data_IF_202932388963
#
_entry.id   IF_202932388963
#
_cell.length_a   1.000
_cell.length_b   1.000
_cell.length_c   1.000
_cell.angle_alpha   90.00
_cell.angle_beta   90.00
_cell.angle_gamma   90.00
#
_symmetry.space_group_name_H-M   'P 1'
#
loop_
_entity.id
_entity.type
_entity.pdbx_description
1 polymer ?
#
# COMPACT_ATOMS: atom_id res chain seq x y z
N UNK A 1 -36.90 -61.84 4.65
CA UNK A 1 -35.92 -62.90 3.77
C UNK A 1 -34.49 -62.35 3.99
N UNK A 2 -33.74 -63.09 4.90
CA UNK A 2 -32.12 -62.76 4.79
C UNK A 2 -31.80 -63.84 4.08
N UNK A 3 -31.32 -63.53 3.08
CA UNK A 3 -30.09 -64.09 2.20
C UNK A 3 -28.91 -64.05 3.05
N UNK A 4 -28.87 -65.45 3.73
CA UNK A 4 -27.18 -65.80 3.64
C UNK A 4 -26.17 -65.82 2.87
N UNK A 5 -24.96 -64.95 3.24
CA UNK A 5 -24.09 -64.25 1.85
C UNK A 5 -23.02 -65.96 2.40
N UNK A 6 -22.52 -66.91 1.32
CA UNK A 6 -21.45 -67.63 1.67
C UNK A 6 -20.81 -67.30 1.60
N UNK A 7 -19.41 -67.68 2.54
CA UNK A 7 -18.37 -67.22 3.05
C UNK A 7 -17.95 -67.51 1.83
N UNK A 8 -18.03 -68.56 0.44
CA UNK A 8 -16.43 -67.48 -0.45
C UNK A 8 -17.34 -66.33 -1.08
N UNK A 9 -18.61 -66.39 -1.16
CA UNK A 9 -19.22 -65.19 -1.94
C UNK A 9 -18.47 -63.62 -1.20
N UNK A 10 -18.53 -63.55 0.44
CA UNK A 10 -18.08 -62.84 0.98
C UNK A 10 -16.76 -62.61 1.10
N UNK A 11 -15.74 -63.79 0.91
CA UNK A 11 -14.13 -63.30 1.00
C UNK A 11 -13.53 -62.96 -0.81
N UNK A 12 -14.52 -63.17 -1.38
CA UNK A 12 -14.56 -62.76 -3.17
C UNK A 12 -14.73 -61.17 -2.74
N UNK A 13 -16.03 -60.61 -2.22
CA UNK A 13 -16.28 -59.38 -2.45
C UNK A 13 -15.28 -58.53 -1.58
N UNK A 14 -14.23 -59.37 -0.49
CA UNK A 14 -13.83 -58.32 0.26
C UNK A 14 -11.95 -58.29 -0.39
N UNK A 15 -11.77 -59.49 -1.30
CA UNK A 15 -10.33 -59.29 -2.40
C UNK A 15 -11.06 -58.37 -3.31
N UNK A 16 -12.01 -58.43 -3.94
CA UNK A 16 -12.59 -57.07 -5.24
C UNK A 16 -12.11 -55.65 -4.18
N UNK A 17 -12.77 -55.82 -3.17
CA UNK A 17 -12.61 -54.33 -2.69
C UNK A 17 -11.41 -53.85 -2.61
N UNK A 18 -10.62 -54.65 -1.62
CA UNK A 18 -9.37 -54.20 -1.23
C UNK A 18 -8.32 -54.25 -2.81
N UNK A 19 -8.82 -54.56 -4.01
CA UNK A 19 -7.93 -54.59 -5.14
C UNK A 19 -8.39 -53.48 -5.53
N UNK A 20 -9.18 -52.92 -5.32
CA UNK A 20 -10.48 -51.84 -5.98
C UNK A 20 -9.14 -50.39 -5.38
N UNK A 21 -9.65 -51.27 -4.08
CA UNK A 21 -9.53 -49.63 -3.16
C UNK A 21 -7.34 -49.23 -3.36
N UNK A 22 -7.01 -50.44 -3.32
CA UNK A 22 -5.80 -50.65 -3.72
C UNK A 22 -4.87 -50.04 -4.87
N UNK A 23 -5.87 -50.24 -6.01
CA UNK A 23 -5.94 -49.57 -7.90
C UNK A 23 -6.22 -48.29 -7.50
N UNK A 24 -7.00 -47.43 -6.56
CA UNK A 24 -7.22 -46.14 -7.00
C UNK A 24 -6.27 -45.58 -6.02
N UNK A 25 -5.97 -46.00 -4.70
CA UNK A 25 -4.93 -45.27 -3.67
C UNK A 25 -3.53 -45.69 -4.47
N UNK A 26 -3.44 -45.91 -4.93
CA UNK A 26 -1.73 -46.19 -6.18
C UNK A 26 -1.63 -45.26 -7.00
N UNK A 27 -3.23 -44.95 -8.25
CA UNK A 27 -3.20 -44.44 -8.78
C UNK A 27 -3.40 -42.42 -8.26
N UNK A 28 -3.59 -42.40 -7.10
CA UNK A 28 -3.57 -40.99 -6.44
C UNK A 28 -1.90 -40.87 -5.83
N UNK A 29 -1.84 -41.84 -5.41
CA UNK A 29 -0.50 -41.71 -4.92
C UNK A 29 0.42 -41.42 -6.11
N UNK A 30 0.53 -42.09 -7.72
CA UNK A 30 0.78 -41.61 -8.58
C UNK A 30 1.18 -40.53 -9.50
N UNK A 31 -0.22 -40.26 -9.10
CA UNK A 31 -0.66 -38.76 -9.55
C UNK A 31 0.06 -37.37 -8.85
N UNK A 32 -0.02 -38.00 -7.21
CA UNK A 32 0.51 -36.83 -6.37
C UNK A 32 2.10 -37.04 -6.41
N UNK A 33 2.89 -38.09 -6.56
CA UNK A 33 3.93 -38.32 -7.09
C UNK A 33 4.33 -37.62 -7.94
N UNK A 34 4.01 -37.68 -9.17
CA UNK A 34 4.23 -37.09 -9.90
C UNK A 34 4.15 -35.78 -10.42
N UNK A 35 2.87 -34.92 -9.63
CA UNK A 35 2.83 -34.04 -9.99
C UNK A 35 4.11 -33.27 -8.72
N UNK A 36 4.49 -33.78 -7.64
CA UNK A 36 5.76 -33.15 -6.95
C UNK A 36 7.20 -33.12 -7.54
N UNK A 37 6.93 -34.16 -7.91
CA UNK A 37 8.85 -34.54 -9.30
C UNK A 37 8.77 -33.47 -10.40
N UNK A 38 7.98 -33.63 -10.73
CA UNK A 38 7.96 -32.69 -11.86
C UNK A 38 7.74 -30.99 -11.36
N UNK A 39 7.26 -30.76 -10.69
CA UNK A 39 7.52 -29.38 -9.53
C UNK A 39 8.82 -29.64 -9.11
N UNK A 40 9.64 -30.41 -8.58
CA UNK A 40 10.99 -30.65 -7.74
C UNK A 40 11.96 -30.44 -9.51
N UNK A 41 11.86 -31.02 -10.14
CA UNK A 41 12.58 -30.92 -11.69
C UNK A 41 12.62 -29.30 -12.36
N UNK A 42 11.53 -29.03 -12.22
CA UNK A 42 10.85 -27.43 -12.85
C UNK A 42 12.04 -26.40 -11.66
N UNK A 43 11.99 -26.54 -10.19
CA UNK A 43 12.99 -25.69 -9.71
C UNK A 43 14.31 -25.98 -9.77
N UNK A 44 14.51 -27.49 -9.93
CA UNK A 44 15.83 -27.74 -9.89
C UNK A 44 16.90 -27.06 -10.59
N UNK A 45 16.50 -27.09 -11.80
CA UNK A 45 16.99 -26.42 -13.18
C UNK A 45 17.44 -24.24 -12.20
N UNK A 46 16.43 -23.88 -12.39
CA UNK A 46 16.69 -22.60 -11.42
C UNK A 46 17.72 -22.75 -10.20
N UNK A 47 17.85 -23.43 -9.42
CA UNK A 47 18.00 -23.70 -7.80
C UNK A 47 19.73 -24.03 -8.60
N UNK A 48 20.21 -24.52 -9.48
CA UNK A 48 21.48 -25.40 -10.07
C UNK A 48 22.28 -24.28 -11.18
N UNK A 49 20.91 -23.25 -11.91
CA UNK A 49 21.69 -22.47 -12.53
C UNK A 49 22.07 -21.17 -11.06
N UNK A 50 21.66 -21.11 -10.20
CA UNK A 50 21.80 -20.03 -9.36
C UNK A 50 23.05 -20.47 -8.34
N UNK A 51 23.35 -21.66 -8.11
CA UNK A 51 24.29 -22.23 -7.48
C UNK A 51 25.24 -22.21 -8.30
N UNK A 52 25.53 -22.49 -9.48
CA UNK A 52 26.83 -22.21 -10.67
C UNK A 52 27.12 -20.62 -10.73
N UNK A 53 26.15 -19.69 -10.33
CA UNK A 53 26.42 -18.39 -10.37
C UNK A 53 26.95 -18.32 -9.26
N UNK A 54 26.88 -18.88 -8.06
CA UNK A 54 27.18 -18.60 -6.66
C UNK A 54 28.26 -18.77 -6.50
N UNK A 55 29.06 -20.41 -6.64
CA UNK A 55 30.35 -20.94 -7.37
C UNK A 55 31.43 -19.71 -7.72
N UNK A 56 30.71 -19.21 -8.84
CA UNK A 56 31.62 -18.69 -9.79
C UNK A 56 32.47 -17.55 -9.07
N UNK A 57 31.30 -16.99 -8.43
CA UNK A 57 31.04 -15.14 -7.92
C UNK A 57 32.13 -15.77 -6.82
N UNK A 58 32.26 -16.79 -6.07
CA UNK A 58 32.66 -16.71 -5.07
C UNK A 58 33.87 -17.39 -5.05
N UNK A 59 34.45 -18.08 -5.74
CA UNK A 59 35.72 -18.25 -6.22
C UNK A 59 36.64 -17.24 -7.05
N UNK A 60 35.81 -16.22 -7.54
CA UNK A 60 36.71 -15.11 -8.39
C UNK A 60 36.46 -13.68 -7.79
N UNK A 61 35.37 -14.07 -7.12
CA UNK A 61 35.37 -12.06 -6.31
C UNK A 61 36.54 -11.44 -5.88
N UNK A 62 36.61 -10.76 -5.84
CA UNK A 62 37.71 -9.62 -5.11
C UNK A 62 37.09 -9.37 -3.72
N UNK A 63 36.06 -9.11 -3.96
CA UNK A 63 34.96 -8.28 -2.86
C UNK A 63 34.60 -9.25 -2.08
N UNK A 64 34.46 -9.24 -0.25
CA UNK A 64 33.77 -10.08 0.65
C UNK A 64 32.70 -9.70 0.34
N UNK A 65 31.48 -11.06 0.28
CA UNK A 65 30.13 -10.83 -0.05
C UNK A 65 29.47 -10.65 1.24
N UNK A 66 28.41 -9.55 1.36
CA UNK A 66 27.59 -9.50 2.18
C UNK A 66 26.30 -10.66 1.85
N UNK A 67 26.27 -11.47 2.75
CA UNK A 67 25.43 -12.67 2.43
C UNK A 67 23.74 -11.85 2.88
N UNK A 68 23.49 -11.01 3.93
CA UNK A 68 22.77 -10.38 3.83
C UNK A 68 21.89 -9.73 2.74
N UNK A 69 22.75 -8.88 2.38
CA UNK A 69 22.43 -8.44 0.89
C UNK A 69 22.27 -8.92 -0.49
N UNK A 70 23.11 -10.07 -0.58
CA UNK A 70 22.86 -11.07 -1.40
C UNK A 70 21.79 -11.79 -1.50
N UNK A 71 20.96 -12.20 -0.09
CA UNK A 71 19.65 -12.82 -0.27
C UNK A 71 18.94 -11.85 -0.16
N UNK A 72 18.47 -10.65 0.01
CA UNK A 72 17.60 -9.88 -0.29
C UNK A 72 17.36 -9.59 -1.45
N UNK A 73 18.53 -9.49 -1.90
CA UNK A 73 18.88 -9.05 -3.72
C UNK A 73 18.24 -10.09 -4.77
N UNK A 74 18.91 -11.49 -4.05
CA UNK A 74 18.07 -12.68 -4.82
C UNK A 74 16.54 -12.83 -4.72
N UNK A 75 15.70 -12.52 -3.49
CA UNK A 75 14.57 -12.77 -2.96
C UNK A 75 13.48 -11.30 -3.97
N UNK A 76 14.27 -10.57 -4.26
CA UNK A 76 14.10 -8.93 -4.90
C UNK A 76 13.69 -9.71 -6.36
N UNK A 77 15.26 -10.08 -6.82
CA UNK A 77 15.34 -10.31 -8.06
C UNK A 77 14.36 -11.37 -8.38
N UNK A 78 13.99 -12.85 -7.73
CA UNK A 78 13.06 -14.20 -8.10
C UNK A 78 11.57 -13.17 -8.34
N UNK A 79 10.86 -12.16 -6.94
CA UNK A 79 9.73 -11.56 -7.10
C UNK A 79 9.54 -10.70 -8.76
N UNK A 80 11.08 -9.87 -9.31
CA UNK A 80 10.88 -9.26 -10.83
C UNK A 80 10.78 -10.80 -11.50
N UNK A 81 11.42 -11.30 -11.58
CA UNK A 81 10.99 -12.49 -12.60
C UNK A 81 9.80 -13.33 -12.54
N UNK A 82 9.03 -12.79 -12.17
CA UNK A 82 7.07 -13.46 -11.94
C UNK A 82 6.76 -12.71 -12.92
N UNK A 83 7.19 -11.88 -13.24
CA UNK A 83 6.62 -10.88 -14.01
C UNK A 83 5.56 -9.59 -13.17
N UNK A 84 5.21 -10.22 -12.38
CA UNK A 84 3.88 -9.57 -11.22
C UNK A 84 4.58 -8.37 -10.87
N UNK A 85 4.08 -7.07 -11.74
CA UNK A 85 4.34 -5.91 -11.87
C UNK A 85 3.30 -5.36 -9.94
N UNK A 86 3.57 -5.76 -9.32
CA UNK A 86 2.70 -5.20 -8.28
C UNK A 86 3.40 -5.82 -7.01
N UNK A 87 4.06 -7.38 -7.03
CA UNK A 87 4.74 -8.07 -5.94
C UNK A 87 5.82 -7.36 -5.55
N UNK A 88 5.98 -6.98 -4.33
CA UNK A 88 7.50 -6.69 -3.61
C UNK A 88 7.81 -6.74 -2.79
N UNK A 89 9.50 -7.10 -2.50
CA UNK A 89 10.19 -7.62 -1.40
C UNK A 89 10.38 -6.52 -0.32
N UNK A 90 10.24 -6.52 0.81
CA UNK A 90 10.61 -5.48 1.74
C UNK A 90 11.52 -6.51 2.88
N UNK A 91 12.85 -5.64 3.21
CA UNK A 91 13.76 -6.10 4.26
C UNK A 91 12.82 -6.09 5.80
N UNK A 92 13.02 -6.72 6.55
CA UNK A 92 12.80 -6.51 7.70
C UNK A 92 12.58 -4.85 8.32
N UNK A 93 13.48 -4.30 8.06
CA UNK A 93 13.47 -2.80 8.16
C UNK A 93 12.95 -2.14 7.73
N UNK A 94 12.86 -2.23 6.37
CA UNK A 94 11.75 -1.28 5.17
C UNK A 94 10.65 -1.82 5.47
N UNK A 95 9.67 -3.15 5.74
CA UNK A 95 8.86 -3.54 6.34
C UNK A 95 8.16 -2.56 7.63
N UNK A 96 8.78 -2.48 8.44
CA UNK A 96 8.62 -1.87 9.38
C UNK A 96 8.19 -0.40 9.39
N UNK A 97 9.53 0.42 8.58
CA UNK A 97 8.90 1.90 7.99
C UNK A 97 8.17 1.75 7.30
N UNK A 98 7.10 1.04 6.44
CA UNK A 98 6.01 1.04 5.59
C UNK A 98 5.23 1.08 6.35
N UNK A 99 5.04 0.01 7.56
CA UNK A 99 3.92 -0.29 8.52
C UNK A 99 3.97 1.21 9.23
N UNK A 100 5.07 1.63 9.32
CA UNK A 100 5.26 3.04 10.33
C UNK A 100 3.92 4.48 9.42
N UNK A 101 4.59 4.28 8.19
CA UNK A 101 3.77 5.22 7.06
C UNK A 101 2.67 5.01 7.32
N UNK A 102 2.04 3.67 7.27
CA UNK A 102 0.66 2.93 6.90
C UNK A 102 -0.06 3.19 8.31
N UNK A 103 0.42 3.38 9.63
CA UNK A 103 0.06 3.94 10.53
C UNK A 103 -0.28 5.79 10.74
N UNK A 104 0.45 6.20 9.85
CA UNK A 104 -0.14 7.38 10.16
C UNK A 104 1.49 8.08 10.70
N UNK A 105 2.39 7.74 11.05
CA UNK A 105 3.39 7.96 12.20
C UNK A 105 4.58 8.14 11.20
N UNK A 106 4.81 9.12 10.76
CA UNK A 106 6.00 9.10 9.74
C UNK A 106 7.29 9.95 10.56
N UNK A 107 8.28 9.09 10.10
CA UNK A 107 9.51 9.20 10.95
C UNK A 107 10.30 11.03 10.00
N UNK A 108 10.06 11.91 10.25
CA UNK A 108 11.68 12.68 9.40
C UNK A 108 10.79 14.56 10.47
N UNK A 109 11.87 15.34 9.33
CA UNK A 109 11.60 16.50 9.49
C UNK A 109 10.28 16.80 9.51
N UNK A 110 9.40 16.44 8.44
CA UNK A 110 7.59 16.94 8.08
C UNK A 110 7.72 17.84 6.96
N UNK A 111 7.95 17.04 6.01
CA UNK A 111 7.76 18.32 4.88
C UNK A 111 7.36 17.13 3.54
N UNK A 112 6.51 17.99 2.67
CA UNK A 112 6.34 17.28 0.85
C UNK A 112 7.18 18.52 0.29
N UNK A 113 7.93 18.05 -0.57
CA UNK A 113 8.80 18.72 -1.46
C UNK A 113 8.60 18.79 -2.89
N UNK A 114 8.76 19.72 -3.74
CA UNK A 114 8.93 19.26 -5.00
C UNK A 114 10.14 20.17 -5.67
N UNK A 115 10.79 19.96 -6.78
CA UNK A 115 11.89 20.69 -7.51
C UNK A 115 11.12 21.28 -8.46
N UNK A 116 11.13 22.92 -8.26
CA UNK A 116 11.25 23.92 -9.41
C UNK A 116 12.19 24.34 -10.35
N UNK A 117 11.89 24.98 -11.16
CA UNK A 117 13.07 25.90 -11.73
C UNK A 117 14.13 26.50 -11.59
N UNK A 118 14.16 26.94 -10.22
CA UNK A 118 14.97 27.35 -9.46
C UNK A 118 16.46 26.19 -9.35
N UNK A 119 15.95 24.95 -9.23
CA UNK A 119 16.80 23.79 -8.90
C UNK A 119 16.97 23.68 -7.10
N UNK A 120 16.21 24.32 -6.23
CA UNK A 120 15.64 24.46 -4.93
C UNK A 120 14.74 23.66 -4.57
N UNK A 121 14.75 22.75 -4.09
CA UNK A 121 13.62 22.00 -2.94
C UNK A 121 12.35 23.19 -2.71
N UNK A 122 11.28 23.30 -3.44
CA UNK A 122 10.30 24.17 -2.52
C UNK A 122 9.16 22.98 -1.96
N UNK A 123 8.76 23.54 -0.80
CA UNK A 123 7.95 23.26 0.07
C UNK A 123 6.52 22.89 -0.43
N UNK A 124 6.12 22.31 -0.20
CA UNK A 124 4.60 21.79 -0.68
C UNK A 124 3.46 21.80 0.27
N UNK A 125 4.52 21.02 1.17
CA UNK A 125 3.57 20.92 2.40
C UNK A 125 4.32 21.16 3.70
N UNK A 126 3.67 21.57 4.92
CA UNK A 126 4.36 21.25 6.30
C UNK A 126 3.49 20.66 6.89
N UNK A 127 3.65 19.50 7.61
CA UNK A 127 3.17 18.93 8.72
C UNK A 127 2.76 19.40 10.23
N UNK A 128 1.59 19.07 10.57
CA UNK A 128 1.31 19.43 11.77
C UNK A 128 2.37 19.22 12.74
N UNK A 129 2.66 19.77 13.77
CA UNK A 129 3.59 19.12 15.43
C UNK A 129 5.12 17.98 15.05
N UNK A 130 5.36 19.07 13.19
CA UNK A 130 6.47 18.50 12.65
C UNK A 130 7.35 19.07 12.99
N UNK A 131 8.55 18.78 13.27
CA UNK A 131 10.43 19.90 13.40
C UNK A 131 10.47 20.50 12.59
N UNK A 132 9.98 20.48 11.30
CA UNK A 132 9.71 21.76 10.02
C UNK A 132 8.74 22.80 10.85
N UNK A 133 7.60 22.69 10.93
CA UNK A 133 6.60 23.70 11.57
C UNK A 133 7.38 24.17 13.02
N UNK A 134 7.89 23.34 13.63
CA UNK A 134 8.18 24.26 15.30
C UNK A 134 9.51 25.36 14.78
N UNK A 135 10.65 24.76 13.34
CA UNK A 135 11.49 25.42 13.40
C UNK A 135 10.80 27.30 12.14
N UNK A 136 9.47 26.74 12.11
CA UNK A 136 8.96 27.85 10.92
C UNK A 136 9.22 27.52 9.44
N UNK A 137 9.39 26.74 9.39
CA UNK A 137 9.43 26.29 7.72
C UNK A 137 7.63 26.47 7.28
N UNK A 138 7.83 27.32 6.37
CA UNK A 138 6.02 27.22 5.41
C UNK A 138 6.08 26.65 4.30
N UNK A 139 4.85 26.79 3.83
CA UNK A 139 4.35 26.07 2.34
C UNK A 139 4.74 27.64 1.53
N UNK A 140 6.08 27.07 0.71
CA UNK A 140 6.32 27.85 0.08
C UNK A 140 7.58 28.47 -0.05
N UNK A 141 8.41 28.23 0.71
CA UNK A 141 9.21 28.09 1.36
C UNK A 141 10.35 27.35 0.41
N UNK A 142 12.02 27.80 0.46
CA UNK A 142 13.04 26.77 -0.94
C UNK A 142 13.60 26.17 0.25
N UNK A 143 13.58 25.21 0.26
CA UNK A 143 15.04 24.28 1.18
C UNK A 143 16.08 24.39 0.61
N UNK A 144 17.11 25.15 0.95
CA UNK A 144 18.71 25.18 -0.06
C UNK A 144 20.02 24.54 0.39
N UNK A 145 20.22 24.06 1.52
CA UNK A 145 20.92 23.05 1.86
C UNK A 145 20.85 22.11 2.83
N UNK A 146 21.28 20.96 3.11
CA UNK A 146 20.90 19.67 3.99
C UNK A 146 22.38 19.35 4.52
N UNK A 147 22.04 19.55 5.84
CA UNK A 147 23.68 19.32 6.44
C UNK A 147 25.13 20.30 5.16
N UNK A 148 25.60 19.59 4.93
CA UNK A 148 26.70 20.33 3.93
C UNK A 148 26.77 19.89 2.74
N UNK A 149 25.08 19.59 2.17
CA UNK A 149 24.91 19.62 0.91
C UNK A 149 24.06 20.41 0.25
N UNK A 150 24.84 21.21 -1.14
CA UNK A 150 23.89 21.85 -1.66
C UNK A 150 22.92 21.25 -2.27
N UNK A 151 21.11 21.90 -2.13
CA UNK A 151 20.42 20.95 -2.49
C UNK A 151 20.02 21.06 -4.30
N UNK A 152 20.92 22.26 -5.00
CA UNK A 152 21.21 22.04 -6.35
C UNK A 152 22.19 20.87 -6.82
N UNK A 153 22.81 20.19 -5.94
CA UNK A 153 23.85 19.57 -6.39
C UNK A 153 23.05 17.99 -6.46
N UNK A 154 21.62 18.54 -5.92
CA UNK A 154 20.78 16.77 -6.03
C UNK A 154 20.38 17.32 -7.12
N UNK A 155 19.75 15.77 -8.00
CA UNK A 155 19.28 15.83 -9.17
C UNK A 155 17.51 15.33 -8.85
N UNK A 156 17.37 15.38 -7.87
CA UNK A 156 15.54 14.78 -7.30
C UNK A 156 15.13 14.60 -6.41
N UNK A 157 14.02 15.48 -6.17
CA UNK A 157 13.07 15.81 -4.88
C UNK A 157 13.41 14.03 -4.13
N UNK A 158 13.54 12.83 -4.67
CA UNK A 158 14.01 11.84 -3.50
C UNK A 158 15.29 12.08 -3.42
N UNK A 159 16.57 12.42 -4.34
CA UNK A 159 17.62 12.37 -3.36
C UNK A 159 17.52 13.59 -2.35
N UNK A 160 16.71 14.37 -2.19
CA UNK A 160 16.65 15.81 -1.13
C UNK A 160 16.05 14.77 0.60
N UNK A 161 14.85 14.22 -0.35
CA UNK A 161 14.15 13.25 1.11
C UNK A 161 15.37 12.38 1.44
N UNK A 162 16.06 11.95 0.71
CA UNK A 162 17.20 10.71 1.43
C UNK A 162 18.26 11.63 2.08
N UNK A 163 18.46 12.79 1.48
CA UNK A 163 19.32 13.69 2.29
C UNK A 163 18.99 14.39 3.81
N UNK A 164 17.70 14.10 3.71
CA UNK A 164 16.71 14.81 5.10
C UNK A 164 16.47 13.63 6.16
N UNK A 165 16.70 12.47 5.35
CA UNK A 165 16.20 10.90 6.38
C UNK A 165 17.18 10.99 7.25
N UNK A 166 17.05 11.03 8.88
CA UNK A 166 17.85 10.17 9.59
C UNK A 166 16.97 9.07 10.84
N UNK A 167 17.64 8.64 11.51
CA UNK A 167 16.84 7.82 13.09
C UNK A 167 16.52 9.02 13.81
N UNK A 168 15.66 8.22 14.53
CA UNK A 168 14.37 9.18 15.56
C UNK A 168 16.02 9.98 16.68
N UNK A 169 15.58 10.75 16.95
CA UNK A 169 16.26 11.30 17.94
C UNK A 169 17.42 12.27 17.07
N UNK A 170 18.14 11.79 16.12
CA UNK A 170 19.11 12.38 15.01
C UNK A 170 18.81 14.03 14.38
N UNK A 171 19.58 14.52 14.41
CA UNK A 171 19.60 15.52 14.01
C UNK A 171 20.09 15.71 12.61
N UNK A 172 19.62 17.02 11.65
CA UNK A 172 20.03 17.95 10.39
C UNK A 172 19.96 18.79 10.66
N UNK A 173 20.83 19.43 9.87
CA UNK A 173 20.77 21.02 9.76
C UNK A 173 20.04 21.11 8.52
N UNK A 174 19.33 22.06 8.70
CA UNK A 174 18.42 22.55 7.37
C UNK A 174 18.54 24.45 6.99
N UNK A 175 19.25 24.59 6.01
CA UNK A 175 19.04 26.29 5.28
C UNK A 175 17.95 26.17 4.17
N UNK A 176 16.89 27.00 4.56
CA UNK A 176 15.58 27.57 3.86
C UNK A 176 15.46 29.11 3.38
N UNK A 177 15.37 29.55 2.30
CA UNK A 177 14.87 30.94 1.80
C UNK A 177 13.30 30.96 2.69
N UNK A 178 12.98 31.56 3.17
CA UNK A 178 11.46 32.15 2.71
C UNK A 178 10.75 32.56 2.02
N UNK A 179 9.35 33.40 2.54
CA UNK A 179 8.92 33.90 0.70
C UNK A 179 9.23 35.22 0.93
N UNK A 180 9.98 36.10 1.95
CA UNK A 180 10.21 37.05 1.93
C UNK A 180 12.22 37.03 1.30
N UNK A 181 12.35 36.05 0.64
CA UNK A 181 14.10 35.88 0.32
C UNK A 181 14.64 35.55 1.78
N UNK A 182 14.74 35.65 2.82
CA UNK A 182 15.27 36.00 3.69
C UNK A 182 16.19 34.31 4.08
N UNK A 183 17.49 33.90 4.36
CA UNK A 183 17.83 32.91 4.60
C UNK A 183 17.90 32.55 6.04
N UNK A 184 17.06 31.61 6.35
CA UNK A 184 17.13 30.90 7.81
C UNK A 184 18.00 29.59 7.78
N UNK A 185 18.58 29.52 8.87
CA UNK A 185 19.14 27.48 9.34
C UNK A 185 18.76 27.56 10.69
N UNK A 186 18.07 26.31 10.85
CA UNK A 186 18.09 25.50 11.75
C UNK A 186 18.65 24.27 11.86
N UNK A 187 18.89 23.24 13.38
CA UNK A 187 19.19 22.17 13.36
C UNK A 187 17.85 21.43 13.74
N UNK A 188 17.07 20.55 13.00
CA UNK A 188 16.33 20.36 13.30
C UNK A 188 16.22 18.32 13.62
N UNK A 189 15.67 17.86 14.78
CA UNK A 189 15.61 16.65 15.17
C UNK A 189 14.75 15.78 14.53
N UNK A 190 15.21 14.80 13.75
CA UNK A 190 14.64 13.22 13.46
C UNK A 190 12.98 13.10 14.52
N UNK A 191 11.93 13.50 14.22
CA UNK A 191 10.69 12.58 15.30
C UNK A 191 9.56 12.15 14.83
N UNK A 192 8.93 11.33 15.33
CA UNK A 192 7.85 11.33 14.65
C UNK A 192 6.57 12.24 14.74
N UNK A 193 5.70 12.43 13.58
CA UNK A 193 4.60 13.53 13.20
C UNK A 193 3.78 12.10 13.13
N UNK A 194 2.16 13.06 12.94
CA UNK A 194 1.26 12.30 12.05
C UNK A 194 0.68 13.11 11.05
N UNK A 195 1.34 12.48 10.12
CA UNK A 195 0.40 12.72 8.35
C UNK A 195 -1.37 12.75 8.60
N UNK A 196 -1.38 14.49 8.44
CA UNK A 196 -3.03 14.61 7.74
C UNK A 196 -3.30 14.21 6.59
N UNK A 197 -4.44 12.97 6.06
CA UNK A 197 -4.85 12.54 5.57
C UNK A 197 -6.06 13.54 4.57
N UNK A 198 -6.94 13.64 5.55
CA UNK A 198 -8.07 14.54 4.77
C UNK A 198 -7.74 16.13 5.10
N UNK A 199 -7.77 16.62 4.12
CA UNK A 199 -8.56 18.19 4.26
C UNK A 199 -9.71 18.86 3.98
N UNK A 200 -10.54 19.13 4.15
CA UNK A 200 -11.75 20.14 4.04
C UNK A 200 -12.01 21.06 4.02
N UNK A 201 -13.25 21.76 3.67
CA UNK A 201 -13.67 23.15 3.42
C UNK A 201 -15.13 23.06 3.63
N UNK A 202 -15.70 23.86 3.59
CA UNK A 202 -16.95 24.12 3.11
C UNK A 202 -16.82 25.45 2.33
N UNK A 203 -17.70 24.79 1.47
CA UNK A 203 -17.83 26.20 -0.28
C UNK A 203 -18.98 26.55 -0.26
N UNK A 204 -19.28 27.90 0.24
CA UNK A 204 -20.45 27.58 0.50
C UNK A 204 -21.76 26.79 1.09
N UNK A 205 -22.77 26.03 0.47
CA UNK A 205 -22.81 25.03 0.90
C UNK A 205 -22.59 23.81 0.63
N UNK A 206 -21.39 23.50 -0.34
CA UNK A 206 -20.69 22.38 -0.65
C UNK A 206 -19.44 22.40 0.15
N UNK A 207 -19.61 20.87 1.00
CA UNK A 207 -18.41 20.06 1.44
C UNK A 207 -17.43 19.43 0.85
N UNK A 208 -16.30 19.83 0.64
CA UNK A 208 -15.21 19.65 -0.55
C UNK A 208 -14.23 19.15 0.64
N UNK A 209 -14.01 17.58 0.35
CA UNK A 209 -13.33 16.75 1.21
C UNK A 209 -12.17 16.51 0.31
N UNK A 210 -10.38 16.57 0.34
CA UNK A 210 -9.77 15.99 -0.45
C UNK A 210 -9.22 14.71 0.57
N UNK A 211 -8.93 13.35 -0.05
CA UNK A 211 -8.67 12.27 0.98
C UNK A 211 -7.17 12.10 0.07
N UNK A 212 -6.12 12.23 0.17
CA UNK A 212 -4.62 12.04 0.09
C UNK A 212 -4.01 10.58 -0.36
N UNK A 213 -4.45 9.83 0.51
CA UNK A 213 -4.45 8.28 0.88
C UNK A 213 -5.27 7.71 1.97
N UNK A 214 -5.33 6.63 1.83
CA UNK A 214 -5.78 5.62 3.19
C UNK A 214 -5.05 4.92 4.02
N UNK A 215 -4.58 5.93 5.43
CA UNK A 215 -3.71 5.36 6.62
C UNK A 215 -4.55 5.11 7.62
N UNK A 216 -4.14 4.42 9.11
CA UNK A 216 -4.43 4.60 10.11
C UNK A 216 -5.18 5.59 10.64
N UNK A 217 -5.18 7.00 10.32
CA UNK A 217 -5.62 8.30 10.81
C UNK A 217 -6.69 8.87 9.67
N UNK A 218 -6.83 8.03 8.65
CA UNK A 218 -7.90 8.72 7.53
C UNK A 218 -9.28 8.28 7.89
N UNK A 219 -9.76 7.16 8.93
CA UNK A 219 -11.02 7.19 8.88
C UNK A 219 -11.81 8.13 10.35
N UNK A 220 -10.73 8.61 10.90
CA UNK A 220 -11.51 9.11 12.19
C UNK A 220 -11.22 10.77 12.03
N UNK A 221 -10.28 11.13 10.71
CA UNK A 221 -9.90 12.48 10.05
C UNK A 221 -11.41 12.49 9.23
N UNK A 222 -11.66 11.82 8.65
CA UNK A 222 -13.01 11.34 7.57
C UNK A 222 -14.18 11.99 8.62
N UNK A 223 -13.94 10.83 9.58
CA UNK A 223 -15.37 10.90 10.78
C UNK A 223 -15.04 12.72 10.97
N UNK A 224 -14.42 13.33 11.66
CA UNK A 224 -14.52 14.66 12.09
C UNK A 224 -14.72 15.28 10.81
N UNK A 225 -14.06 15.57 9.70
CA UNK A 225 -14.55 16.43 8.56
C UNK A 225 -16.23 16.42 8.15
N UNK A 226 -16.58 14.86 8.32
CA UNK A 226 -18.23 14.52 8.14
C UNK A 226 -18.73 16.14 8.76
N UNK A 227 -18.46 15.16 10.21
CA UNK A 227 -19.36 15.57 11.36
C UNK A 227 -19.52 17.26 11.13
N UNK A 228 -18.32 18.21 11.05
CA UNK A 228 -18.18 19.10 11.06
C UNK A 228 -18.77 19.94 9.83
N UNK A 229 -18.43 19.37 8.51
CA UNK A 229 -19.17 19.77 7.42
C UNK A 229 -20.08 20.11 7.45
N UNK A 230 -21.28 18.85 8.17
CA UNK A 230 -22.38 18.34 7.96
C UNK A 230 -23.46 19.32 9.11
N UNK A 231 -22.88 20.06 10.31
CA UNK A 231 -23.07 20.62 11.32
C UNK A 231 -22.88 22.29 10.78
N UNK A 232 -21.78 22.21 9.90
CA UNK A 232 -21.91 24.05 9.36
C UNK A 232 -22.63 24.02 8.04
N UNK A 233 -23.60 23.34 7.81
CA UNK A 233 -24.69 23.31 6.45
C UNK A 233 -24.17 23.01 5.44
N UNK A 234 -23.55 22.21 5.12
CA UNK A 234 -23.01 21.35 3.98
C UNK A 234 -24.41 20.82 3.11
N UNK A 235 -24.62 21.04 2.09
CA UNK A 235 -26.04 19.89 1.71
C UNK A 235 -25.72 19.20 0.29
N UNK A 236 -24.01 19.59 0.11
CA UNK A 236 -23.61 18.31 -1.19
C UNK A 236 -22.53 17.90 -0.33
N UNK A 237 -21.85 16.73 -0.84
CA UNK A 237 -20.47 16.25 -0.97
C UNK A 237 -19.25 16.37 -1.85
N UNK A 238 -17.90 16.69 -1.92
CA UNK A 238 -17.19 16.38 -3.09
C UNK A 238 -16.29 15.73 -2.12
N UNK A 239 -15.88 14.60 -2.76
CA UNK A 239 -14.35 13.91 -2.52
C UNK A 239 -13.52 14.24 -3.65
N UNK A 240 -12.32 14.68 -3.36
CA UNK A 240 -11.39 14.52 -4.08
C UNK A 240 -10.24 13.57 -4.14
N UNK A 241 -10.59 12.35 -4.56
CA UNK A 241 -9.26 11.74 -4.96
C UNK A 241 -8.30 11.64 -5.85
N UNK A 242 -7.89 12.49 -6.32
CA UNK A 242 -7.33 13.18 -7.86
C UNK A 242 -5.95 12.72 -6.66
N UNK A 243 -4.96 12.17 -7.56
CA UNK A 243 -3.51 11.69 -7.11
C UNK A 243 -3.27 10.94 -6.13
N UNK A 244 -4.91 9.87 -5.64
CA UNK A 244 -4.40 9.26 -5.06
C UNK A 244 -3.99 7.83 -4.66
N UNK A 245 -3.65 7.55 -4.68
CA UNK A 245 -2.83 6.39 -5.04
C UNK A 245 -3.48 5.06 -4.35
N UNK A 246 -3.66 5.32 -3.30
CA UNK A 246 -4.80 4.35 -2.30
C UNK A 246 -4.23 4.01 -1.26
N UNK A 247 -3.65 3.28 -0.58
CA UNK A 247 -3.71 2.54 0.83
C UNK A 247 -4.11 1.49 1.46
N UNK A 248 -4.06 1.64 2.68
CA UNK A 248 -4.67 0.72 3.96
C UNK A 248 -6.35 0.08 2.86
N UNK A 249 -6.08 -1.35 2.98
CA UNK A 249 -7.82 -1.33 2.22
C UNK A 249 -9.13 -1.21 3.28
N UNK A 250 -8.74 -1.89 4.31
CA UNK A 250 -9.24 -1.65 5.73
C UNK A 250 -9.59 -0.26 5.97
N UNK A 251 -9.08 0.53 6.35
CA UNK A 251 -9.30 2.17 6.47
C UNK A 251 -10.04 2.58 4.80
N UNK A 252 -10.05 2.33 3.91
CA UNK A 252 -10.57 2.61 2.85
C UNK A 252 -12.02 2.47 2.96
N UNK A 253 -12.35 0.82 3.19
CA UNK A 253 -13.87 0.21 3.82
C UNK A 253 -14.14 0.70 5.18
N UNK A 254 -13.74 1.43 6.36
CA UNK A 254 -13.95 1.66 7.46
C UNK A 254 -14.58 3.58 7.00
N UNK A 255 -14.02 4.05 5.88
CA UNK A 255 -13.97 5.35 5.22
C UNK A 255 -15.48 5.25 4.59
N UNK A 256 -15.29 4.13 4.21
CA UNK A 256 -16.91 4.07 3.37
C UNK A 256 -18.06 3.61 4.01
N UNK A 257 -18.23 2.69 5.40
CA UNK A 257 -18.63 2.59 6.40
C UNK A 257 -19.27 3.54 7.13
N UNK A 258 -18.16 5.23 7.06
CA UNK A 258 -18.93 5.94 7.26
C UNK A 258 -20.33 6.78 6.62
N UNK A 259 -19.97 6.87 5.80
CA UNK A 259 -21.13 7.52 4.03
C UNK A 259 -22.08 6.16 3.55
N UNK A 260 -21.33 5.10 3.03
CA UNK A 260 -22.28 4.04 2.58
C UNK A 260 -23.57 3.80 3.13
N UNK A 261 -24.07 3.09 2.61
CA UNK A 261 -25.58 2.06 3.20
C UNK A 261 -25.27 0.66 3.55
N UNK A 262 -25.69 0.13 4.54
CA UNK A 262 -25.38 -0.87 4.72
C UNK A 262 -25.72 -2.07 3.14
N UNK A 263 -24.50 -2.71 3.02
CA UNK A 263 -24.02 -3.92 1.78
C UNK A 263 -22.83 -4.13 2.33
N UNK A 264 -22.55 -5.09 0.60
CA UNK A 264 -21.34 -5.23 0.96
C UNK A 264 -20.42 -4.47 -0.24
N UNK A 265 -19.36 -4.22 0.32
CA UNK A 265 -18.37 -3.30 0.10
C UNK A 265 -17.69 -3.75 -1.46
N UNK A 266 -17.06 -5.01 -0.94
CA UNK A 266 -16.14 -5.33 -2.16
C UNK A 266 -16.25 -7.14 -1.91
N UNK A 267 -15.50 -7.64 -2.71
CA UNK A 267 -15.42 -9.20 -3.13
C UNK A 267 -13.64 -9.20 -3.52
N UNK A 268 -12.67 -9.98 -2.70
CA UNK A 268 -11.73 -10.82 -3.14
C UNK A 268 -11.91 -12.22 -4.59
N UNK A 269 -11.54 -12.22 -5.35
CA UNK A 269 -11.93 -13.23 -6.16
C UNK A 269 -10.35 -13.82 -6.22
N UNK A 270 -10.06 -15.50 -6.02
CA UNK A 270 -8.66 -15.71 -5.86
C UNK A 270 -8.99 -16.56 -7.73
N UNK A 271 -7.77 -16.84 -7.86
CA UNK A 271 -7.51 -17.45 -9.72
C UNK A 271 -8.53 -18.84 -10.25
N UNK A 272 -8.89 -19.43 -8.91
CA UNK A 272 -10.21 -20.22 -8.95
C UNK A 272 -11.72 -20.06 -8.64
N UNK A 273 -11.75 -18.81 -9.09
CA UNK A 273 -12.97 -18.26 -8.76
C UNK A 273 -13.29 -18.32 -7.45
N UNK A 274 -13.20 -18.28 -6.19
CA UNK A 274 -13.76 -18.28 -5.21
C UNK A 274 -13.29 -16.95 -4.81
N UNK A 275 -14.52 -16.49 -4.31
CA UNK A 275 -15.00 -15.53 -3.82
C UNK A 275 -15.03 -14.81 -2.42
N UNK A 276 -14.39 -14.04 -1.63
CA UNK A 276 -14.34 -13.72 -0.18
C UNK A 276 -14.99 -12.67 0.11
N UNK A 277 -15.75 -12.08 1.18
CA UNK A 277 -15.87 -10.78 1.56
C UNK A 277 -14.93 -10.12 1.83
N UNK A 278 -14.22 -8.78 1.37
CA UNK A 278 -13.12 -8.53 2.01
C UNK A 278 -13.70 -6.86 2.74
N UNK A 279 -14.77 -6.71 2.69
CA UNK A 279 -15.42 -5.34 3.47
C UNK A 279 -16.90 -5.27 3.36
N UNK A 280 -17.65 -4.58 4.34
CA UNK A 280 -19.35 -4.40 4.26
C UNK A 280 -19.66 -3.18 5.40
N UNK A 281 -20.81 -2.53 4.99
CA UNK A 281 -21.04 -1.14 5.60
C UNK A 281 -22.19 -1.84 6.34
N UNK A 282 -22.42 -1.45 7.52
CA UNK A 282 -23.70 -1.19 8.39
C UNK A 282 -24.82 -0.25 8.26
N UNK A 283 -24.54 0.98 8.14
CA UNK A 283 -25.25 1.76 7.97
C UNK A 283 -25.53 2.79 8.84
N UNK A 284 -25.00 2.52 10.42
CA UNK A 284 -24.96 3.43 11.28
C UNK A 284 -24.76 4.97 11.03
N UNK A 285 -23.78 4.88 10.26
CA UNK A 285 -23.78 6.40 10.07
C UNK A 285 -23.45 6.96 8.60
N UNK A 286 -24.97 6.56 7.31
CA UNK A 286 -25.40 6.55 6.52
C UNK A 286 -25.79 8.02 6.11
N UNK A 287 -24.45 8.67 5.02
CA UNK A 287 -25.12 9.62 4.55
C UNK A 287 -25.72 10.23 3.19
N UNK A 288 -27.45 10.52 3.25
CA UNK A 288 -28.28 10.60 2.08
C UNK A 288 -28.00 12.09 1.38
N UNK A 289 -26.48 12.72 1.66
CA UNK A 289 -26.41 14.09 0.71
C UNK A 289 -25.85 13.83 -0.78
N UNK A 290 -26.60 14.82 -1.71
CA UNK A 290 -25.62 14.58 -3.05
C UNK A 290 -24.32 14.63 -3.15
N UNK A 291 -23.49 13.44 -3.56
CA UNK A 291 -21.82 12.96 -3.77
C UNK A 291 -21.70 13.50 -5.34
N UNK A 292 -20.54 13.76 -5.22
CA UNK A 292 -19.46 13.60 -6.40
C UNK A 292 -18.02 13.53 -6.38
N UNK A 293 -17.51 12.70 -6.61
CA UNK A 293 -16.00 11.91 -6.19
C UNK A 293 -15.53 12.75 -7.72
N UNK A 294 -14.27 13.16 -7.44
CA UNK A 294 -13.24 13.90 -8.50
C UNK A 294 -11.65 12.43 -8.52
N UNK A 295 -11.83 12.32 -9.78
CA UNK A 295 -11.09 11.18 -10.09
C UNK A 295 -10.18 11.64 -11.33
N UNK A 296 -8.60 10.65 -11.51
CA UNK A 296 -7.53 10.60 -12.51
C UNK A 296 -7.18 9.59 -12.59
N UNK A 297 -5.83 9.62 -13.33
CA UNK A 297 -5.14 8.44 -13.56
C UNK A 297 -4.62 7.99 -12.81
N UNK A 298 -4.10 8.48 -12.05
CA UNK A 298 -3.21 8.59 -10.27
C UNK A 298 -4.35 8.24 -9.60
N UNK A 299 -5.81 7.85 -9.77
CA UNK A 299 -6.57 7.17 -8.35
C UNK A 299 -6.31 5.85 -9.03
N UNK A 300 -6.26 5.31 -7.60
CA UNK A 300 -5.86 3.86 -7.84
C UNK A 300 -6.41 3.06 -6.28
N UNK A 301 -6.22 1.28 -6.61
CA UNK A 301 -6.47 0.54 -5.96
C UNK A 301 -7.43 1.32 -4.54
N UNK A 302 -7.28 1.34 -3.00
CA UNK A 302 -8.13 1.35 -2.26
C UNK A 302 -8.94 2.85 -2.73
N UNK A 303 -8.72 3.90 -3.45
CA UNK A 303 -9.01 4.99 -3.73
C UNK A 303 -10.21 4.79 -5.03
N UNK A 304 -9.84 3.36 -5.87
CA UNK A 304 -11.04 3.53 -6.54
C UNK A 304 -11.94 2.37 -6.29
N UNK A 305 -11.16 1.69 -5.20
CA UNK A 305 -12.56 1.11 -4.33
C UNK A 305 -13.73 2.04 -3.81
N UNK A 306 -12.92 2.84 -2.80
CA UNK A 306 -13.84 3.99 -2.02
C UNK A 306 -14.79 5.22 -3.20
N UNK A 307 -14.32 5.31 -4.63
CA UNK A 307 -14.57 5.76 -5.61
C UNK A 307 -16.54 5.03 -6.15
N UNK A 308 -15.69 3.79 -6.44
CA UNK A 308 -16.80 3.15 -7.35
C UNK A 308 -17.83 2.44 -6.16
N UNK A 309 -17.62 2.37 -4.78
CA UNK A 309 -18.65 2.06 -3.66
C UNK A 309 -19.90 3.01 -3.62
N UNK A 310 -19.25 3.99 -3.29
CA UNK A 310 -20.11 5.59 -2.88
C UNK A 310 -20.98 5.62 -4.46
N UNK A 311 -20.17 5.47 -5.78
CA UNK A 311 -21.19 5.70 -7.23
C UNK A 311 -22.04 4.52 -7.29
N UNK A 312 -21.61 2.96 -6.45
CA UNK A 312 -22.97 2.16 -6.91
C UNK A 312 -23.70 2.24 -5.49
N UNK A 313 -23.52 2.15 -4.10
CA UNK A 313 -23.98 2.29 -3.24
C UNK A 313 -24.93 3.66 -2.96
N UNK A 314 -24.22 4.95 -2.61
CA UNK A 314 -24.50 6.12 -2.67
C UNK A 314 -25.24 7.08 -3.63
N UNK A 315 -24.82 6.39 -5.20
CA UNK A 315 -25.07 7.00 -6.26
C UNK A 315 -24.82 8.60 -6.78
N UNK A 316 -23.38 8.40 -5.88
CA UNK A 316 -22.35 9.42 -6.51
C UNK A 316 -21.90 9.53 -7.87
N UNK A 317 -21.61 10.82 -8.37
CA UNK A 317 -20.99 10.97 -9.54
C UNK A 317 -19.49 10.92 -9.82
N UNK A 318 -19.08 10.19 -10.65
CA UNK A 318 -17.31 10.04 -10.85
C UNK A 318 -17.28 11.41 -12.26
N UNK A 319 -16.37 11.90 -11.79
CA UNK A 319 -15.88 13.62 -12.83
C UNK A 319 -14.69 13.57 -12.57
N UNK A 320 -14.09 13.38 -14.00
CA UNK A 320 -12.50 13.25 -14.39
C UNK A 320 -12.40 12.35 -15.43
N UNK A 321 -11.20 11.54 -15.38
CA UNK A 321 -10.81 11.23 -17.02
C UNK A 321 -10.11 9.57 -15.61
N UNK A 322 -10.07 8.47 -16.48
CA UNK A 322 -10.10 7.33 -16.02
C UNK A 322 -9.11 6.48 -15.01
N UNK A 323 -9.24 6.50 -14.37
CA UNK A 323 -8.36 5.04 -12.78
C UNK A 323 -7.57 4.83 -13.37
N UNK A 324 -6.32 4.37 -12.46
CA UNK A 324 -5.26 3.83 -12.97
C UNK A 324 -5.68 2.00 -13.44
N UNK A 325 -6.80 1.13 -12.67
CA UNK A 325 -7.66 -0.07 -12.92
C UNK A 325 -6.73 -0.96 -11.96
N UNK A 326 -6.23 -0.75 -10.66
CA UNK A 326 -5.30 -1.26 -9.84
C UNK A 326 -6.57 -2.13 -8.63
N UNK A 327 -6.77 -3.53 -9.78
CA UNK A 327 -7.98 -4.57 -9.18
C UNK A 327 -7.16 -5.80 -7.85
N UNK A 328 -5.59 -5.56 -7.67
CA UNK A 328 -5.16 -6.59 -7.45
C UNK A 328 -4.47 -5.65 -5.96
#
# INVERSE_FOLDING_TARGET
>A
MNRKISLGMAVTIVILAMTVTFSITMLIAMRLFDSTVNSVKEKESMYNKIAEVDRYVRSNDYYTIDETMLYDRLTAGYLLGTGDKYARYYTANAYTELMNIQSGKILGIGVELGIDQTGYAKVTRVYDGSPAQEAGIAVGDYITTVGDTDVKSLSSADAVYKALQGEAGTTVTVTWLNSAAASKTAELTHSGYTSTTVDYQLLDNVGYIRIRQFDGTTPSELDYALRTLTANGAASLVFDLRDNGGGILEDAVSCIDLIAPEGTVAYAEDKNGNRTVIGSSDAESSISLPMVCLVNGNTASAAELFAATLRTMNGARLVGTTTMGKGT
#
